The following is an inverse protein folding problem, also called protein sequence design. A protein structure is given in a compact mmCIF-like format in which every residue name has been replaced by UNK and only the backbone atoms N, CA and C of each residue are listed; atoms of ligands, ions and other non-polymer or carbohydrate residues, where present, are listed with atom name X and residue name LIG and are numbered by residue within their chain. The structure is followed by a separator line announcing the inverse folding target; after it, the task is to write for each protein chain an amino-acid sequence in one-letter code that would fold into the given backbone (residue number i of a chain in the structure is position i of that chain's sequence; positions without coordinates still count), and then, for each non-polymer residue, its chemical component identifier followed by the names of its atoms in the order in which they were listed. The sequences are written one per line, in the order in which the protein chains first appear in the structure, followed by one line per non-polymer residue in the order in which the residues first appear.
data_IF_692044280641
#
_entry.id   IF_692044280641
#
_cell.length_a   1.000
_cell.length_b   1.000
_cell.length_c   1.000
_cell.angle_alpha   90.00
_cell.angle_beta   90.00
_cell.angle_gamma   90.00
#
_symmetry.space_group_name_H-M   'P 1'
#
loop_
_entity.id
_entity.type
_entity.pdbx_description
1 polymer ?
#
# COMPACT_ATOMS: atom_id res chain seq x y z
N UNK A 1 -9.24 4.57 21.22
CA UNK A 1 -9.27 3.24 20.96
C UNK A 1 -7.25 3.13 21.33
N UNK A 2 -7.28 2.06 22.03
CA UNK A 2 -5.60 1.94 22.24
C UNK A 2 -5.50 0.43 21.30
N UNK A 3 -4.82 0.32 20.62
CA UNK A 3 -4.42 -0.70 19.67
C UNK A 3 -3.43 -1.50 20.29
N UNK A 4 -3.27 -2.48 20.36
CA UNK A 4 -2.28 -3.36 20.91
C UNK A 4 -1.27 -3.95 20.48
N UNK A 5 0.29 -4.34 20.22
CA UNK A 5 0.63 -4.54 19.19
C UNK A 5 0.48 -5.55 18.67
N UNK A 6 -0.42 -6.71 18.24
CA UNK A 6 -0.88 -7.75 17.40
C UNK A 6 -2.02 -6.70 16.09
N UNK A 7 -2.49 -5.82 17.07
CA UNK A 7 -3.52 -4.71 16.16
C UNK A 7 -2.69 -4.13 15.52
N UNK A 8 -1.18 -3.23 15.81
CA UNK A 8 -0.79 -2.82 14.95
C UNK A 8 0.33 -3.44 13.98
N UNK A 9 0.33 -5.26 14.16
CA UNK A 9 1.00 -5.94 13.09
C UNK A 9 -0.13 -6.51 11.58
N UNK A 10 -1.07 -6.12 12.47
CA UNK A 10 -2.18 -6.76 11.23
C UNK A 10 -2.43 -5.31 10.49
N UNK A 11 -2.50 -4.02 11.08
CA UNK A 11 -2.29 -2.93 10.30
C UNK A 11 -1.22 -2.80 9.80
N UNK A 12 -0.29 -3.25 9.64
CA UNK A 12 1.00 -2.75 8.81
C UNK A 12 1.05 -3.62 7.75
N UNK A 13 0.71 -4.84 7.97
CA UNK A 13 0.52 -6.00 7.09
C UNK A 13 -0.51 -6.42 5.96
N UNK A 14 -1.38 -5.35 6.09
CA UNK A 14 -2.38 -5.58 5.05
C UNK A 14 -2.78 -4.47 5.12
N UNK A 15 -3.37 -3.91 3.20
CA UNK A 15 -3.79 -2.67 3.37
C UNK A 15 -5.28 -2.87 2.97
N UNK A 16 -5.95 -3.56 3.40
CA UNK A 16 -7.43 -3.96 4.25
C UNK A 16 -7.65 -3.25 5.24
N UNK A 17 -7.09 -3.75 6.73
CA UNK A 17 -6.65 -3.63 7.55
C UNK A 17 -6.23 -2.00 7.72
N UNK A 18 -5.21 -1.44 7.09
CA UNK A 18 -4.66 -0.27 7.21
C UNK A 18 -5.56 1.03 6.82
N UNK A 19 -6.58 0.61 6.15
CA UNK A 19 -7.23 1.83 5.47
C UNK A 19 -8.76 1.49 6.20
N UNK A 20 -9.05 0.28 6.89
CA UNK A 20 -10.43 0.22 7.53
C UNK A 20 -9.93 1.38 9.24
N UNK A 21 -8.42 1.14 9.58
CA UNK A 21 -8.38 1.49 10.74
C UNK A 21 -8.20 3.37 10.85
N UNK A 22 -7.65 3.16 9.65
CA UNK A 22 -7.65 4.80 9.15
C UNK A 22 -8.91 5.52 9.16
N UNK A 23 -9.98 4.93 8.48
CA UNK A 23 -11.13 5.13 8.31
C UNK A 23 -12.05 5.60 9.27
N UNK A 24 -11.60 4.74 10.99
CA UNK A 24 -12.41 4.38 12.04
C UNK A 24 -11.62 5.80 13.22
N UNK A 25 -10.48 5.81 12.51
CA UNK A 25 -9.73 6.64 13.56
C UNK A 25 -10.22 8.77 12.82
N UNK A 26 -10.67 8.63 11.39
CA UNK A 26 -11.04 9.90 10.83
C UNK A 26 -12.70 9.85 11.70
N UNK A 27 -13.60 8.82 11.44
CA UNK A 27 -15.02 8.97 12.51
C UNK A 27 -14.71 9.54 13.61
N UNK A 28 -13.52 8.51 14.36
CA UNK A 28 -13.47 9.47 15.91
C UNK A 28 -13.14 10.63 15.92
N UNK A 29 -12.38 11.39 15.08
CA UNK A 29 -12.04 12.48 15.10
C UNK A 29 -13.29 13.01 14.48
N UNK A 30 -14.35 13.17 13.74
CA UNK A 30 -15.56 13.98 13.12
C UNK A 30 -16.22 13.59 14.51
N UNK A 31 -16.36 12.49 15.23
CA UNK A 31 -17.53 12.32 16.62
C UNK A 31 -16.41 13.26 17.77
N UNK A 32 -15.33 13.42 17.62
CA UNK A 32 -14.91 13.82 18.73
C UNK A 32 -14.77 15.65 18.93
N UNK A 33 -13.83 15.99 17.46
CA UNK A 33 -13.58 17.38 16.85
C UNK A 33 -12.71 17.91 18.04
N UNK A 34 -11.82 16.81 18.78
CA UNK A 34 -10.79 17.03 18.84
C UNK A 34 -9.29 17.70 18.64
N UNK A 35 -8.34 18.35 18.44
CA UNK A 35 -7.38 18.40 17.97
C UNK A 35 -6.43 16.79 18.34
N UNK A 36 -6.18 16.35 18.86
CA UNK A 36 -5.71 15.26 19.34
C UNK A 36 -6.34 13.70 18.60
N UNK A 37 -7.61 13.78 18.29
CA UNK A 37 -8.18 12.89 17.54
C UNK A 37 -8.00 13.44 15.93
N UNK A 38 -7.85 14.75 15.50
CA UNK A 38 -7.57 14.65 14.55
C UNK A 38 -6.36 14.53 14.06
N UNK A 39 -5.29 14.91 14.26
CA UNK A 39 -3.80 14.28 14.24
C UNK A 39 -3.46 13.15 14.15
N UNK A 40 -4.06 12.34 15.42
CA UNK A 40 -4.06 11.10 15.19
C UNK A 40 -4.49 10.33 13.50
N UNK A 41 -5.62 11.13 13.35
CA UNK A 41 -6.30 10.21 12.26
C UNK A 41 -5.59 10.70 10.63
N UNK A 42 -5.04 12.16 10.78
CA UNK A 42 -3.86 12.53 9.85
C UNK A 42 -2.65 11.11 9.88
N UNK A 43 -2.05 11.17 10.73
CA UNK A 43 -0.91 9.88 10.87
C UNK A 43 -1.16 8.87 10.47
N UNK A 44 -2.66 8.21 10.87
CA UNK A 44 -3.43 6.91 10.46
C UNK A 44 -3.56 6.72 8.90
N UNK A 45 -4.37 7.89 8.17
CA UNK A 45 -4.34 7.94 6.84
C UNK A 45 -2.79 7.93 6.58
N UNK A 46 -1.92 8.90 6.75
CA UNK A 46 -0.80 8.88 6.17
C UNK A 46 0.51 7.57 5.86
N UNK A 47 -0.07 6.85 6.70
CA UNK A 47 0.49 5.38 7.14
C UNK A 47 -0.62 4.67 6.15
N UNK A 48 -2.11 4.62 6.19
CA UNK A 48 -2.56 3.72 5.29
C UNK A 48 -1.92 3.87 3.67
N UNK A 49 -1.78 5.16 3.14
CA UNK A 49 -1.21 5.56 1.81
C UNK A 49 -0.08 5.21 1.64
N UNK A 50 1.06 5.17 2.47
CA UNK A 50 2.63 4.20 2.28
C UNK A 50 2.12 2.79 1.72
N UNK A 51 1.34 1.87 3.02
CA UNK A 51 0.75 0.94 2.56
C UNK A 51 0.13 0.87 1.28
N UNK A 52 -0.62 1.34 1.27
CA UNK A 52 -1.42 1.38 -0.19
C UNK A 52 -0.32 0.87 -1.38
N UNK A 53 0.42 2.33 -1.16
CA UNK A 53 1.95 2.42 -2.37
C UNK A 53 2.77 1.73 -2.46
N UNK A 54 2.82 0.90 -1.22
CA UNK A 54 4.12 -0.55 -1.14
C UNK A 54 2.89 -1.57 -2.26
N UNK A 55 2.44 -1.54 -1.79
CA UNK A 55 1.41 -2.96 -2.30
C UNK A 55 1.24 -2.64 -3.45
N UNK A 56 1.03 -1.34 -4.21
CA UNK A 56 0.33 -0.86 -5.09
C UNK A 56 1.59 -0.88 -6.47
N UNK A 57 2.90 -0.64 -5.80
CA UNK A 57 4.26 -1.17 -6.66
C UNK A 57 4.50 -2.21 -7.58
N UNK A 58 3.92 -2.19 -8.81
CA UNK A 58 3.72 -3.09 -9.71
C UNK A 58 5.33 -3.79 -9.59
N UNK A 59 5.41 -5.17 -9.78
CA UNK A 59 6.54 -5.69 -10.10
C UNK A 59 7.58 -4.91 -11.12
N UNK A 60 8.25 -3.97 -11.60
CA UNK A 60 8.81 -2.99 -12.43
C UNK A 60 9.88 -3.06 -12.52
N UNK A 61 10.60 -3.35 -11.56
CA UNK A 61 12.31 -3.95 -11.97
C UNK A 61 12.93 -4.85 -12.41
N UNK A 62 11.81 -6.10 -11.19
CA UNK A 62 12.77 -7.28 -11.24
C UNK A 62 12.45 -8.03 -12.65
N UNK A 63 11.00 -8.03 -12.94
CA UNK A 63 10.50 -8.51 -13.79
C UNK A 63 10.88 -8.20 -15.22
N UNK A 64 11.00 -6.53 -15.23
CA UNK A 64 11.17 -6.20 -16.53
C UNK A 64 12.66 -6.30 -16.90
N UNK A 65 13.99 -6.55 -15.58
CA UNK A 65 14.61 -6.84 -16.39
C UNK A 65 14.76 -8.66 -16.72
N UNK A 66 14.37 -9.09 -15.92
CA UNK A 66 14.32 -10.20 -16.38
C UNK A 66 13.89 -11.01 -17.75
N UNK A 67 12.68 -9.80 -18.13
CA UNK A 67 12.17 -10.18 -19.67
C UNK A 67 13.16 -9.53 -20.59
N UNK A 68 14.09 -8.63 -20.49
CA UNK A 68 15.00 -8.15 -21.20
C UNK A 68 16.52 -8.78 -21.18
N UNK A 69 16.59 -9.50 -20.26
CA UNK A 69 17.82 -10.82 -20.22
C UNK A 69 17.24 -11.53 -21.14
N UNK A 70 16.20 -12.58 -20.82
CA UNK A 70 15.20 -13.55 -21.91
C UNK A 70 14.53 -13.01 -22.97
N UNK A 71 14.87 -11.57 -23.64
CA UNK A 71 14.18 -11.69 -24.53
C UNK A 71 15.18 -11.86 -25.62
N UNK A 72 15.45 -13.16 -26.36
CA UNK A 72 16.59 -13.85 -27.06
C UNK A 72 16.16 -13.25 -28.66
N UNK A 73 16.90 -12.52 -29.46
CA UNK A 73 16.41 -11.68 -30.87
C UNK A 73 16.00 -13.00 -31.65
N UNK A 74 15.50 -14.24 -31.49
CA UNK A 74 14.67 -14.86 -32.55
C UNK A 74 13.27 -14.55 -33.05
N UNK A 75 13.05 -13.11 -32.80
CA UNK A 75 11.68 -12.85 -33.66
C UNK A 75 12.04 -11.86 -34.72
N UNK A 76 12.93 -11.81 -35.19
CA UNK A 76 13.44 -11.11 -36.62
C UNK A 76 13.49 -12.09 -37.48
N UNK A 77 13.16 -13.32 -38.17
CA UNK A 77 13.22 -14.12 -38.56
C UNK A 77 11.53 -14.91 -38.75
N UNK A 78 10.57 -14.38 -38.15
CA UNK A 78 8.91 -15.28 -38.36
C UNK A 78 8.31 -14.10 -39.00
N UNK A 79 8.83 -13.51 -39.14
CA UNK A 79 7.68 -11.92 -40.59
C UNK A 79 8.08 -11.77 -42.04
N UNK A 80 9.10 -12.80 -42.51
CA UNK A 80 9.94 -12.95 -43.48
C UNK A 80 9.09 -14.04 -44.13
N UNK A 81 7.87 -14.53 -44.77
CA UNK A 81 6.97 -15.61 -45.39
C UNK A 81 5.76 -14.84 -45.42
#
# INVERSE_FOLDING_TARGET
MEVNATDQLRINRSMYHSVTYSSIMCIQALLKFEQAAIQKASESVKMAVNICERHRKKPTWSETFSSWIWSSPYDEFSTGL
#
